data_IF_772283821025
#
_entry.id   IF_772283821025
#
_cell.length_a   1.000
_cell.length_b   1.000
_cell.length_c   1.000
_cell.angle_alpha   90.00
_cell.angle_beta   90.00
_cell.angle_gamma   90.00
#
_symmetry.space_group_name_H-M   'P 1'
#
loop_
_entity.id
_entity.type
_entity.pdbx_description
1 polymer ?
#
# COMPACT_ATOMS: atom_id res chain seq x y z
N UNK A 1 39.87 -36.68 -16.86
CA UNK A 1 39.00 -36.94 -15.71
C UNK A 1 39.96 -36.19 -14.89
N UNK A 2 39.89 -35.06 -14.20
CA UNK A 2 40.42 -34.26 -13.50
C UNK A 2 39.83 -32.64 -13.64
N UNK A 3 38.59 -31.79 -13.10
CA UNK A 3 38.41 -30.58 -12.97
C UNK A 3 39.56 -29.80 -12.25
N UNK A 4 39.64 -28.69 -12.57
CA UNK A 4 40.44 -27.75 -11.89
C UNK A 4 40.12 -27.01 -12.38
N UNK A 5 38.66 -25.71 -11.14
CA UNK A 5 37.97 -24.81 -11.14
C UNK A 5 38.97 -23.87 -10.51
N UNK A 6 39.01 -23.01 -11.83
CA UNK A 6 39.55 -21.56 -11.37
C UNK A 6 38.68 -20.26 -10.84
N UNK A 7 39.52 -19.27 -9.91
CA UNK A 7 38.42 -18.90 -8.98
C UNK A 7 38.58 -17.68 -10.25
N UNK A 8 37.24 -17.23 -9.73
CA UNK A 8 37.00 -15.75 -10.68
C UNK A 8 36.01 -14.93 -9.95
N UNK A 9 36.38 -14.23 -8.77
CA UNK A 9 35.77 -13.23 -8.16
C UNK A 9 34.64 -11.91 -8.24
N UNK A 10 33.77 -12.62 -8.85
CA UNK A 10 32.39 -11.43 -9.17
C UNK A 10 31.79 -10.83 -8.31
N UNK A 11 32.41 -9.49 -7.77
CA UNK A 11 31.91 -8.75 -6.88
C UNK A 11 30.63 -8.03 -7.48
N UNK A 12 29.55 -8.52 -6.61
CA UNK A 12 28.16 -8.20 -7.13
C UNK A 12 28.25 -6.93 -5.83
N UNK A 13 27.86 -6.06 -6.95
CA UNK A 13 27.13 -4.35 -6.71
C UNK A 13 25.70 -4.59 -6.19
N UNK A 14 25.92 -4.31 -4.43
CA UNK A 14 24.56 -4.53 -4.34
C UNK A 14 23.52 -3.39 -4.91
N UNK A 15 22.45 -3.23 -5.51
CA UNK A 15 22.05 -1.82 -5.92
C UNK A 15 20.71 -2.02 -4.97
N UNK A 16 20.90 -1.09 -3.98
CA UNK A 16 20.21 -0.62 -2.75
C UNK A 16 18.66 -0.04 -3.40
N UNK A 17 17.90 -0.33 -3.17
CA UNK A 17 16.10 0.32 -3.17
C UNK A 17 15.58 0.27 -2.22
N UNK A 18 16.50 1.38 -1.04
CA UNK A 18 16.02 2.34 -0.52
C UNK A 18 14.32 2.98 -0.27
N UNK A 19 13.59 2.08 -0.99
CA UNK A 19 12.02 2.38 -0.98
C UNK A 19 11.16 2.03 0.34
N UNK A 20 10.63 3.43 0.94
CA UNK A 20 9.96 3.41 2.19
C UNK A 20 8.96 2.92 1.75
N UNK A 21 8.81 1.72 2.02
CA UNK A 21 7.20 0.71 1.84
C UNK A 21 6.05 1.32 2.50
N UNK A 22 6.24 2.31 3.27
CA UNK A 22 4.77 3.12 3.75
C UNK A 22 4.23 4.51 2.88
N UNK A 23 4.95 4.67 1.27
CA UNK A 23 4.48 5.20 0.68
C UNK A 23 3.86 4.34 -0.30
N UNK A 24 4.11 3.24 -1.05
CA UNK A 24 3.38 2.19 -1.55
C UNK A 24 1.55 2.08 -0.95
N UNK A 25 1.30 1.29 0.39
CA UNK A 25 0.34 1.44 1.35
C UNK A 25 -0.60 2.73 1.53
N UNK A 26 -0.22 3.98 1.78
CA UNK A 26 -1.08 4.70 1.71
C UNK A 26 -1.58 5.02 0.07
N UNK A 27 -1.09 5.04 -1.25
CA UNK A 27 -1.29 5.48 -2.47
C UNK A 27 -2.58 4.28 -2.65
N UNK A 28 -2.18 2.73 -2.55
CA UNK A 28 -2.84 2.30 -2.52
C UNK A 28 -4.81 2.39 -1.91
N UNK A 29 -4.36 2.71 -0.83
CA UNK A 29 -5.94 3.05 -0.25
C UNK A 29 -6.42 3.74 -0.60
N UNK A 30 -5.97 5.12 -1.17
CA UNK A 30 -6.78 6.18 -1.43
C UNK A 30 -7.07 6.64 -3.10
N UNK A 31 -6.50 5.36 -3.32
CA UNK A 31 -6.73 5.42 -5.12
C UNK A 31 -5.85 6.30 -5.30
N UNK A 32 -4.63 6.80 -5.41
CA UNK A 32 -3.50 7.45 -6.36
C UNK A 32 -2.62 7.19 -6.73
N UNK A 33 -2.24 6.97 -7.74
CA UNK A 33 -1.46 6.61 -8.39
C UNK A 33 -0.13 7.18 -7.94
N UNK A 34 1.31 6.50 -8.42
CA UNK A 34 2.53 7.04 -8.22
C UNK A 34 2.88 8.13 -8.98
N UNK A 35 3.39 9.39 -8.13
CA UNK A 35 3.29 10.82 -9.21
C UNK A 35 3.65 10.87 -10.59
N UNK A 36 4.99 9.55 -10.59
CA UNK A 36 5.80 9.40 -12.20
C UNK A 36 4.68 8.70 -13.35
N UNK A 37 3.67 7.86 -12.88
CA UNK A 37 2.72 7.05 -13.79
C UNK A 37 1.14 8.88 -13.89
N UNK A 38 0.96 9.31 -12.82
CA UNK A 38 -0.06 10.31 -13.22
C UNK A 38 0.04 11.08 -13.76
N UNK A 39 1.49 11.50 -14.11
CA UNK A 39 2.30 12.96 -14.64
C UNK A 39 2.10 11.98 -16.44
N UNK A 40 2.78 11.07 -16.65
CA UNK A 40 2.72 10.25 -17.67
C UNK A 40 1.35 10.02 -18.46
N UNK A 41 0.51 9.56 -17.30
CA UNK A 41 -0.94 9.85 -18.08
C UNK A 41 -1.78 10.93 -18.47
N UNK A 42 -1.50 12.41 -17.66
CA UNK A 42 -1.54 13.64 -17.72
C UNK A 42 -1.09 14.26 -19.17
N UNK A 43 0.06 13.67 -19.36
CA UNK A 43 0.93 13.98 -20.53
C UNK A 43 0.26 13.43 -21.77
N UNK A 44 -0.02 11.98 -21.84
CA UNK A 44 -1.00 11.53 -23.25
C UNK A 44 -2.38 11.85 -23.13
N UNK A 45 -2.71 12.08 -21.86
CA UNK A 45 -3.89 12.76 -22.24
C UNK A 45 -4.05 13.91 -23.44
N UNK A 46 -2.96 14.81 -22.82
CA UNK A 46 -2.90 16.26 -23.37
C UNK A 46 -2.74 15.69 -24.68
N UNK A 47 -1.44 14.70 -25.16
CA UNK A 47 -1.23 14.20 -26.69
C UNK A 47 -2.33 14.05 -27.20
N UNK A 48 -3.30 13.11 -26.24
CA UNK A 48 -4.69 12.61 -27.26
C UNK A 48 -5.47 13.75 -27.49
N UNK A 49 -5.43 14.56 -26.99
CA UNK A 49 -6.19 16.36 -27.68
C UNK A 49 -5.49 17.14 -28.56
N UNK A 50 -4.05 16.98 -28.92
CA UNK A 50 -3.05 17.68 -29.49
C UNK A 50 -3.92 16.95 -31.22
N UNK A 51 -3.23 15.57 -31.28
CA UNK A 51 -3.83 14.80 -32.30
C UNK A 51 -5.05 15.11 -32.84
N UNK A 52 -6.27 15.28 -31.93
CA UNK A 52 -7.74 15.71 -32.45
C UNK A 52 -7.72 17.16 -32.76
N UNK A 53 -7.10 17.76 -32.16
CA UNK A 53 -7.01 19.21 -32.82
C UNK A 53 -6.99 19.76 -34.62
N UNK A 54 -7.98 20.52 -35.08
CA UNK A 54 -7.70 20.84 -36.35
C UNK A 54 -6.32 21.18 -36.66
N UNK A 55 -5.74 21.25 -37.92
CA UNK A 55 -4.56 21.03 -38.28
C UNK A 55 -4.01 22.80 -38.44
N UNK A 56 -4.79 23.51 -38.53
CA UNK A 56 -4.75 24.61 -38.42
C UNK A 56 -4.10 25.58 -37.02
N UNK A 57 -4.41 25.28 -35.88
CA UNK A 57 -4.14 25.01 -34.50
C UNK A 57 -2.82 25.39 -34.47
N UNK A 58 -2.23 26.72 -33.81
CA UNK A 58 -0.98 26.44 -33.41
C UNK A 58 -0.19 25.54 -32.69
N UNK A 59 -1.60 24.51 -31.59
CA UNK A 59 -1.11 23.41 -30.59
C UNK A 59 -1.06 22.22 -31.96
N UNK A 60 -1.80 21.68 -32.48
CA UNK A 60 -1.53 21.07 -33.89
C UNK A 60 -0.43 20.97 -34.58
N UNK A 61 0.09 22.30 -34.88
CA UNK A 61 1.23 22.53 -35.50
C UNK A 61 2.75 22.60 -34.77
N UNK A 62 2.53 23.10 -33.60
CA UNK A 62 3.50 22.76 -33.10
C UNK A 62 3.69 20.98 -32.52
N UNK A 63 2.89 20.15 -32.14
CA UNK A 63 2.97 18.92 -32.53
C UNK A 63 3.61 18.12 -33.71
N UNK A 64 3.36 18.83 -34.75
CA UNK A 64 3.79 18.33 -35.59
C UNK A 64 5.22 18.38 -35.68
N UNK A 65 5.27 19.71 -35.73
CA UNK A 65 7.06 20.27 -35.40
C UNK A 65 7.23 19.36 -34.41
N UNK A 66 7.53 19.06 -33.49
CA UNK A 66 7.77 17.97 -32.44
C UNK A 66 7.78 17.00 -32.70
N UNK A 67 6.64 16.39 -33.47
CA UNK A 67 6.88 14.88 -34.31
C UNK A 67 8.16 14.83 -35.05
N UNK A 68 8.47 15.95 -36.21
CA UNK A 68 9.67 15.64 -37.06
C UNK A 68 10.56 15.83 -36.24
N UNK A 69 10.98 16.70 -34.96
CA UNK A 69 11.94 16.58 -34.50
C UNK A 69 12.52 15.39 -33.68
N UNK A 70 11.41 14.69 -33.34
CA UNK A 70 11.52 13.20 -32.99
C UNK A 70 11.89 12.31 -33.90
N UNK A 71 11.44 12.59 -35.38
CA UNK A 71 11.79 11.82 -36.19
C UNK A 71 13.68 11.81 -36.87
N UNK A 72 13.90 12.87 -36.37
CA UNK A 72 14.73 13.45 -36.58
C UNK A 72 15.99 13.16 -36.11
N UNK A 73 15.90 12.70 -34.63
CA UNK A 73 16.31 12.10 -33.22
C UNK A 73 16.90 13.58 -32.38
N UNK A 74 16.22 14.58 -32.72
CA UNK A 74 16.50 16.09 -31.99
C UNK A 74 15.61 16.22 -30.48
N UNK A 75 16.23 16.73 -29.61
CA UNK A 75 15.72 17.09 -27.91
C UNK A 75 14.08 17.47 -28.35
N UNK A 76 13.04 17.14 -28.12
CA UNK A 76 11.81 17.39 -28.23
C UNK A 76 11.18 17.16 -27.11
N UNK A 77 10.01 17.85 -26.63
CA UNK A 77 9.13 16.88 -25.47
C UNK A 77 8.21 16.11 -25.97
N UNK A 78 8.46 15.41 -26.87
CA UNK A 78 7.85 13.93 -27.06
C UNK A 78 8.93 13.04 -26.68
N UNK A 79 10.38 13.22 -26.88
CA UNK A 79 11.51 12.37 -26.47
C UNK A 79 11.04 11.83 -24.87
N UNK A 80 11.27 13.02 -24.29
CA UNK A 80 11.13 13.81 -23.29
C UNK A 80 9.86 12.50 -22.42
N UNK A 81 8.53 12.80 -23.07
CA UNK A 81 7.58 11.78 -22.55
C UNK A 81 8.11 10.12 -23.31
N UNK A 82 8.27 10.15 -24.22
CA UNK A 82 9.10 8.95 -24.45
C UNK A 82 10.01 8.02 -23.15
N UNK A 83 11.12 8.98 -22.62
CA UNK A 83 11.86 8.84 -22.03
C UNK A 83 11.13 9.03 -20.10
N UNK A 84 10.57 9.36 -20.29
CA UNK A 84 9.54 9.26 -18.75
C UNK A 84 8.59 7.83 -18.69
N UNK A 85 8.03 7.58 -20.06
CA UNK A 85 7.66 6.59 -20.28
C UNK A 85 8.58 5.01 -19.67
N UNK A 86 9.46 5.32 -20.41
CA UNK A 86 10.52 4.41 -20.37
C UNK A 86 10.72 3.92 -19.32
N UNK A 87 10.92 5.11 -18.15
CA UNK A 87 11.67 5.10 -16.96
C UNK A 87 10.49 5.03 -15.90
N UNK A 88 8.85 4.45 -16.10
CA UNK A 88 8.42 4.07 -15.49
C UNK A 88 8.60 2.15 -15.09
N UNK A 89 8.67 2.77 -13.19
CA UNK A 89 8.69 1.22 -12.43
C UNK A 89 8.42 0.18 -13.48
N UNK A 90 8.26 -1.27 -13.41
CA UNK A 90 7.83 -2.29 -13.66
C UNK A 90 8.52 -3.27 -14.22
N UNK A 91 8.25 -4.39 -15.06
CA UNK A 91 9.00 -5.40 -15.35
C UNK A 91 8.74 -5.27 -17.00
N UNK A 92 7.75 -4.38 -17.46
CA UNK A 92 7.92 -4.64 -19.07
C UNK A 92 8.41 -2.73 -19.49
N UNK A 93 9.45 -2.39 -20.05
CA UNK A 93 9.63 -1.57 -21.09
C UNK A 93 8.36 -0.87 -21.70
N UNK A 94 7.73 0.02 -21.69
CA UNK A 94 7.20 0.58 -22.32
C UNK A 94 7.49 1.97 -23.06
N UNK A 95 6.73 2.16 -24.35
CA UNK A 95 7.34 3.04 -25.26
C UNK A 95 6.06 3.61 -26.27
N UNK A 96 6.46 4.86 -26.41
CA UNK A 96 5.38 5.96 -27.10
C UNK A 96 5.75 5.33 -28.51
N UNK A 97 4.52 5.01 -28.99
CA UNK A 97 4.38 4.72 -30.26
C UNK A 97 5.40 5.71 -31.49
N UNK A 98 5.75 4.68 -32.77
CA UNK A 98 6.08 5.68 -34.00
C UNK A 98 5.61 6.62 -34.62
N UNK A 99 6.20 7.32 -34.54
CA UNK A 99 4.93 8.65 -35.29
C UNK A 99 4.14 8.36 -36.36
N UNK A 100 3.98 7.11 -37.50
CA UNK A 100 3.22 6.67 -38.05
C UNK A 100 2.02 6.00 -37.13
N UNK A 101 2.38 5.28 -36.50
CA UNK A 101 1.42 4.61 -35.57
C UNK A 101 0.77 5.49 -33.80
N UNK A 102 0.95 6.96 -34.39
CA UNK A 102 0.45 7.93 -33.04
C UNK A 102 -0.76 8.12 -33.71
N UNK A 103 -1.80 7.05 -32.75
CA UNK A 103 -3.41 7.40 -33.24
C UNK A 103 -3.74 7.51 -31.74
N UNK A 104 -5.11 7.62 -31.86
CA UNK A 104 -5.95 8.03 -30.65
C UNK A 104 -5.88 6.71 -29.82
N UNK A 105 -6.22 5.22 -30.58
CA UNK A 105 -6.26 4.05 -30.58
C UNK A 105 -5.30 3.39 -30.00
N UNK A 106 -3.78 4.01 -30.36
CA UNK A 106 -2.62 2.95 -29.25
C UNK A 106 -2.19 4.14 -28.44
N UNK A 107 -2.40 5.57 -28.37
CA UNK A 107 -2.70 6.14 -27.05
C UNK A 107 -3.24 5.83 -26.19
N UNK A 108 -4.63 5.20 -26.31
CA UNK A 108 -5.72 4.24 -25.27
C UNK A 108 -5.00 2.88 -25.20
N UNK A 109 -4.44 2.43 -25.86
CA UNK A 109 -4.04 1.30 -25.64
C UNK A 109 -2.76 1.28 -24.65
N UNK A 110 -1.80 2.26 -25.00
CA UNK A 110 -0.57 2.71 -24.24
C UNK A 110 -1.31 3.32 -22.73
N UNK A 111 -2.07 3.69 -22.60
CA UNK A 111 -2.66 4.25 -21.94
C UNK A 111 -2.86 3.14 -20.69
N UNK A 112 -3.77 2.13 -21.63
CA UNK A 112 -4.42 0.97 -20.32
C UNK A 112 -3.21 -0.06 -19.79
N UNK A 113 -2.17 0.09 -20.56
CA UNK A 113 -0.65 -0.77 -20.68
C UNK A 113 -0.42 0.01 -19.32
N UNK A 114 0.49 1.12 -19.23
CA UNK A 114 1.07 2.01 -18.32
C UNK A 114 -0.17 1.84 -17.02
N UNK A 115 -1.27 1.67 -16.88
CA UNK A 115 -2.05 1.63 -15.86
C UNK A 115 -2.08 0.14 -15.25
N UNK A 116 -1.96 -1.16 -16.17
CA UNK A 116 -1.80 -2.50 -15.90
C UNK A 116 -0.46 -2.21 -15.26
N UNK A 117 0.76 -1.97 -15.18
CA UNK A 117 1.89 -1.81 -15.23
C UNK A 117 2.12 -1.34 -13.52
N UNK A 118 1.50 -0.44 -13.47
CA UNK A 118 1.28 0.50 -12.44
C UNK A 118 0.85 -0.42 -11.50
N UNK A 119 -0.13 -0.67 -12.10
CA UNK A 119 -1.15 -1.96 -11.05
C UNK A 119 -0.31 -3.00 -10.28
N UNK A 120 0.59 -4.04 -11.12
CA UNK A 120 1.44 -4.88 -11.14
C UNK A 120 2.34 -4.58 -9.93
N UNK A 121 2.87 -3.82 -10.12
CA UNK A 121 4.06 -3.15 -9.24
C UNK A 121 3.39 -2.36 -8.17
N UNK A 122 2.59 -2.02 -7.93
CA UNK A 122 1.66 -2.15 -6.89
C UNK A 122 1.48 -3.00 -6.11
N UNK A 123 1.02 -3.63 -6.40
CA UNK A 123 0.20 -4.92 -6.30
C UNK A 123 1.33 -6.58 -5.84
N UNK A 124 2.59 -6.52 -6.33
CA UNK A 124 4.22 -6.60 -6.11
C UNK A 124 4.63 -6.17 -4.98
N UNK A 125 4.30 -4.81 -4.40
CA UNK A 125 5.11 -3.86 -3.37
C UNK A 125 4.37 -4.39 -2.30
N UNK A 126 2.90 -4.39 -2.36
CA UNK A 126 2.01 -5.17 -1.07
C UNK A 126 2.40 -6.51 -1.03
N UNK A 127 2.65 -7.48 -1.71
CA UNK A 127 2.88 -9.02 -1.70
C UNK A 127 4.36 -8.97 -0.76
N UNK A 128 5.59 -8.05 -1.49
CA UNK A 128 6.48 -8.30 -0.86
C UNK A 128 7.01 -7.95 0.13
N UNK A 129 6.31 -6.63 0.80
CA UNK A 129 6.58 -6.23 2.14
C UNK A 129 5.76 -6.84 3.00
N UNK A 130 6.13 -7.07 4.22
CA UNK A 130 5.44 -8.23 5.41
C UNK A 130 4.44 -7.66 6.30
N UNK A 131 5.02 -5.85 6.10
CA UNK A 131 4.12 -5.23 7.32
C UNK A 131 2.89 -4.86 6.37
N UNK A 132 2.31 -5.28 5.22
CA UNK A 132 1.46 -4.74 4.65
C UNK A 132 0.67 -6.33 4.57
N UNK A 133 0.73 -7.32 5.71
CA UNK A 133 -0.20 -8.15 5.34
C UNK A 133 -1.24 -8.73 5.22
N UNK A 134 -1.45 -7.29 6.54
CA UNK A 134 -3.54 -7.02 6.30
C UNK A 134 -4.00 -6.75 4.70
N UNK A 135 -2.99 -6.44 3.86
CA UNK A 135 -3.59 -6.23 2.25
C UNK A 135 -3.46 -7.29 1.60
N UNK A 136 -3.01 -8.55 1.90
CA UNK A 136 -3.19 -9.61 1.20
C UNK A 136 -3.77 -10.21 0.60
N UNK A 137 -4.45 -10.21 -0.50
CA UNK A 137 -5.40 -11.29 -1.07
C UNK A 137 -6.99 -10.41 -0.02
N UNK A 138 -6.89 -8.95 -0.49
CA UNK A 138 -8.08 -8.43 0.35
C UNK A 138 -9.09 -8.35 -0.56
N UNK A 139 -10.48 -8.50 -0.46
CA UNK A 139 -11.79 -8.41 -1.39
C UNK A 139 -12.50 -6.90 -0.50
N UNK A 140 -12.74 -6.17 -1.04
CA UNK A 140 -12.76 -5.25 -0.93
C UNK A 140 -14.79 -5.15 -0.99
N UNK A 141 -15.26 -5.14 0.58
CA UNK A 141 -16.92 -4.93 1.00
C UNK A 141 -17.50 -3.93 -0.48
N UNK A 142 -18.89 -5.19 -0.46
CA UNK A 142 -19.22 -4.30 -1.52
C UNK A 142 -20.67 -3.48 -0.26
N UNK A 143 -21.43 -2.69 -0.43
CA UNK A 143 -22.68 -2.15 0.10
C UNK A 143 -23.66 -3.43 -0.29
N UNK A 144 -24.31 -3.78 0.93
CA UNK A 144 -25.28 -4.99 0.98
C UNK A 144 -26.37 -4.23 -0.32
N UNK A 145 -26.55 -2.98 -0.25
CA UNK A 145 -27.83 -2.50 -1.51
C UNK A 145 -27.27 -2.92 -2.66
N UNK A 146 -25.98 -2.38 -3.21
CA UNK A 146 -24.99 -2.05 -4.71
C UNK A 146 -25.54 -3.63 -5.37
N UNK A 147 -25.52 -4.74 -4.89
CA UNK A 147 -25.46 -6.35 -5.73
C UNK A 147 -24.46 -6.54 -6.31
N UNK A 148 -23.16 -5.69 -6.26
CA UNK A 148 -22.04 -6.26 -7.37
C UNK A 148 -21.39 -6.53 -6.73
N UNK A 149 -21.08 -7.68 -8.09
CA UNK A 149 -19.57 -8.87 -7.37
C UNK A 149 -18.73 -8.21 -6.63
N UNK A 150 -18.17 -9.00 -5.47
CA UNK A 150 -17.27 -8.49 -4.87
C UNK A 150 -15.76 -8.42 -5.60
N UNK A 151 -14.68 -7.25 -5.76
CA UNK A 151 -13.66 -6.93 -6.33
C UNK A 151 -12.61 -6.66 -5.24
N UNK A 152 -11.23 -7.29 -6.15
CA UNK A 152 -10.00 -7.13 -5.35
C UNK A 152 -9.56 -5.77 -6.62
N UNK A 153 -9.83 -4.43 -6.37
CA UNK A 153 -8.86 -3.29 -7.03
C UNK A 153 -7.86 -3.09 -6.14
N UNK A 154 -6.81 -2.69 -7.07
CA UNK A 154 -5.38 -2.58 -6.87
C UNK A 154 -5.53 -0.77 -5.82
N UNK A 155 -5.81 -0.41 -6.44
CA UNK A 155 -6.01 1.27 -6.44
C UNK A 155 -7.72 1.53 -6.31
N UNK A 156 -8.20 1.77 -4.96
CA UNK A 156 -9.61 2.15 -4.88
C UNK A 156 -9.72 2.99 -3.39
N UNK A 157 -10.93 3.90 -3.37
CA UNK A 157 -10.95 4.65 -2.43
C UNK A 157 -11.56 3.90 -1.37
N UNK A 158 -10.86 2.85 -0.27
CA UNK A 158 -11.24 2.22 0.60
C UNK A 158 -12.51 2.66 1.15
N UNK A 159 -13.20 2.01 2.05
CA UNK A 159 -14.35 1.77 2.85
C UNK A 159 -14.25 2.51 4.01
N UNK A 160 -13.31 2.36 4.79
CA UNK A 160 -12.89 2.21 6.27
C UNK A 160 -12.38 4.02 5.93
N UNK A 161 -12.19 4.60 5.08
CA UNK A 161 -11.60 6.06 4.70
C UNK A 161 -12.98 7.32 4.76
N UNK A 162 -14.31 6.40 4.55
CA UNK A 162 -15.04 7.32 4.51
C UNK A 162 -15.80 6.83 5.84
N UNK A 163 -16.25 5.47 5.75
CA UNK A 163 -17.53 5.08 7.26
C UNK A 163 -16.87 5.49 8.13
N UNK A 164 -15.31 5.67 8.42
CA UNK A 164 -15.13 6.17 9.70
C UNK A 164 -14.92 7.44 10.19
N UNK A 165 -16.12 7.68 10.26
CA UNK A 165 -16.37 9.44 10.51
C UNK A 165 -14.81 10.19 12.07
N UNK A 166 -14.64 9.32 12.75
CA UNK A 166 -13.77 9.93 13.56
C UNK A 166 -12.47 10.30 12.86
N UNK A 167 -11.91 10.94 12.79
CA UNK A 167 -10.39 11.35 12.15
C UNK A 167 -9.68 9.95 12.77
N UNK A 168 -9.58 10.31 14.20
CA UNK A 168 -8.46 9.40 15.46
C UNK A 168 -8.32 8.34 14.99
N UNK A 169 -9.72 7.51 14.97
CA UNK A 169 -10.10 6.41 14.61
C UNK A 169 -9.76 5.59 13.02
N UNK A 170 -9.98 6.45 12.05
CA UNK A 170 -9.69 6.17 10.87
C UNK A 170 -8.24 6.45 10.60
N UNK A 171 -7.77 7.18 11.04
CA UNK A 171 -6.40 7.26 11.10
C UNK A 171 -5.11 6.04 12.35
N UNK A 172 -5.19 5.47 13.01
CA UNK A 172 -4.97 4.78 13.95
C UNK A 172 -5.60 3.48 13.08
N UNK A 173 -6.79 3.31 12.41
CA UNK A 173 -6.52 1.50 11.66
C UNK A 173 -5.99 2.38 10.09
N UNK A 174 -5.85 3.34 9.60
CA UNK A 174 -4.66 3.31 8.26
C UNK A 174 -3.55 3.12 8.67
N UNK A 175 -3.00 3.57 9.59
CA UNK A 175 -1.27 3.27 9.76
C UNK A 175 -1.53 1.71 10.29
N UNK A 176 -2.08 1.16 10.65
CA UNK A 176 -2.21 -0.14 11.32
C UNK A 176 -2.04 -1.26 9.74
N UNK A 177 -3.09 -1.06 9.05
CA UNK A 177 -3.69 -1.56 7.72
C UNK A 177 -1.98 -1.24 6.82
N UNK A 178 -1.31 0.05 7.02
CA UNK A 178 -0.31 0.25 6.27
C UNK A 178 1.03 -0.04 6.35
N UNK A 179 0.65 -0.76 7.45
CA UNK A 179 2.22 -1.20 8.17
C UNK A 179 3.21 0.46 8.69
N UNK A 180 2.55 1.36 9.16
CA UNK A 180 2.60 2.67 9.06
C UNK A 180 2.51 2.60 10.98
N UNK A 181 2.54 1.44 11.93
CA UNK A 181 2.83 1.79 12.98
C UNK A 181 4.32 2.12 13.69
N UNK A 182 4.82 3.05 13.84
CA UNK A 182 6.12 2.72 14.34
C UNK A 182 6.79 1.45 15.05
N UNK A 183 7.93 0.76 14.55
CA UNK A 183 8.60 -0.49 15.46
C UNK A 183 8.50 -0.22 16.24
N UNK A 184 8.00 0.98 17.30
CA UNK A 184 8.17 0.79 19.03
C UNK A 184 6.44 0.60 19.18
N UNK A 185 5.72 0.90 18.42
CA UNK A 185 4.13 0.16 18.68
C UNK A 185 4.16 -1.04 18.70
N UNK A 186 4.40 -1.58 17.98
CA UNK A 186 4.60 -3.33 17.57
C UNK A 186 6.20 -3.81 17.05
N UNK A 187 6.49 -4.13 17.83
CA UNK A 187 8.04 -4.93 17.99
C UNK A 187 8.03 -6.06 16.65
N UNK A 188 7.03 -6.60 16.23
CA UNK A 188 6.85 -7.67 15.19
C UNK A 188 5.77 -7.30 14.22
N UNK A 189 5.66 -7.58 12.92
CA UNK A 189 4.64 -7.40 12.01
C UNK A 189 3.34 -8.22 11.94
N UNK A 190 2.28 -7.88 11.75
CA UNK A 190 1.21 -8.70 11.49
C UNK A 190 1.50 -10.20 10.60
N UNK A 191 0.64 -11.05 11.24
CA UNK A 191 0.97 -12.24 10.93
C UNK A 191 1.90 -12.86 10.74
N UNK A 192 3.20 -12.21 11.51
CA UNK A 192 4.61 -12.83 11.51
C UNK A 192 4.59 -14.24 11.82
N UNK A 193 5.42 -14.81 11.24
CA UNK A 193 6.14 -16.22 11.36
C UNK A 193 7.64 -16.19 12.25
N UNK A 194 7.89 -17.06 13.17
CA UNK A 194 8.93 -17.19 13.28
C UNK A 194 10.11 -17.76 12.29
N UNK A 195 11.42 -16.89 12.48
CA UNK A 195 12.65 -17.27 11.26
C UNK A 195 13.50 -18.03 12.05
N UNK A 196 14.55 -19.14 11.26
CA UNK A 196 15.71 -19.53 12.20
C UNK A 196 16.53 -18.70 12.64
N UNK A 197 16.57 -17.59 12.19
CA UNK A 197 17.78 -16.35 12.39
C UNK A 197 16.96 -15.38 13.73
N UNK A 198 15.75 -14.99 13.67
CA UNK A 198 15.07 -14.80 14.86
C UNK A 198 15.44 -14.21 16.54
N UNK A 199 16.03 -13.35 16.70
CA UNK A 199 16.26 -13.36 18.14
C UNK A 199 14.81 -12.68 18.81
N UNK A 200 14.32 -13.75 19.88
CA UNK A 200 13.13 -14.12 20.13
C UNK A 200 12.73 -12.90 20.86
N UNK A 201 13.32 -13.03 22.29
CA UNK A 201 13.29 -11.97 22.94
C UNK A 201 13.12 -10.11 22.88
N UNK A 202 13.77 -9.69 21.45
CA UNK A 202 13.68 -8.78 21.24
C UNK A 202 12.41 -8.14 20.33
N UNK A 203 11.84 -9.50 20.32
CA UNK A 203 10.34 -9.68 19.44
C UNK A 203 9.44 -9.55 20.51
N UNK A 204 9.71 -10.10 21.30
CA UNK A 204 8.55 -10.38 22.21
C UNK A 204 7.19 -9.55 22.98
N UNK A 205 6.22 -9.69 22.93
CA UNK A 205 5.46 -8.72 23.72
C UNK A 205 6.00 -8.11 24.72
N UNK A 206 6.11 -6.91 25.09
CA UNK A 206 6.31 -6.09 26.16
C UNK A 206 4.99 -6.78 27.38
N UNK A 207 4.45 -6.77 27.23
CA UNK A 207 3.60 -7.26 28.80
C UNK A 207 3.57 -8.95 28.79
N UNK A 208 3.33 -9.37 28.02
CA UNK A 208 2.87 -11.03 28.81
C UNK A 208 4.57 -11.87 28.20
N UNK A 209 5.69 -11.40 27.42
CA UNK A 209 7.01 -12.10 27.17
C UNK A 209 7.20 -13.36 26.67
N UNK A 210 5.66 -13.76 26.02
CA UNK A 210 5.59 -15.29 25.76
C UNK A 210 5.43 -15.32 24.36
N UNK A 211 4.94 -14.00 23.77
CA UNK A 211 3.96 -14.36 22.29
C UNK A 211 4.82 -13.42 21.74
N UNK A 212 5.41 -13.12 20.35
CA UNK A 212 5.57 -12.43 19.53
C UNK A 212 4.76 -11.05 19.59
N UNK A 213 5.22 -9.63 19.61
CA UNK A 213 4.81 -8.55 20.03
C UNK A 213 3.87 -8.02 18.85
N UNK A 214 2.88 -9.23 17.83
CA UNK A 214 2.38 -8.44 16.85
C UNK A 214 1.21 -8.06 17.10
N UNK A 215 0.18 -7.10 16.00
CA UNK A 215 -1.37 -6.03 16.24
C UNK A 215 -2.04 -7.47 16.72
N UNK A 216 -2.38 -8.63 15.72
CA UNK A 216 -3.13 -9.76 16.47
C UNK A 216 -3.18 -10.12 18.04
N UNK A 217 -1.72 -10.22 18.29
CA UNK A 217 -1.63 -10.88 19.53
C UNK A 217 -1.75 -9.66 20.82
N UNK A 218 -1.41 -8.39 20.65
CA UNK A 218 -1.99 -7.21 21.35
C UNK A 218 -3.39 -7.01 21.59
N UNK A 219 -3.79 -6.93 20.18
CA UNK A 219 -5.61 -6.74 20.15
C UNK A 219 -6.34 -7.68 20.75
N UNK A 220 -5.69 -9.03 20.18
CA UNK A 220 -7.21 -10.33 20.35
C UNK A 220 -6.97 -11.06 21.46
N UNK A 221 -5.71 -11.47 21.53
CA UNK A 221 -5.05 -12.59 22.51
C UNK A 221 -4.70 -12.46 24.06
N UNK A 222 -3.41 -11.02 23.94
CA UNK A 222 -2.90 -10.89 25.08
C UNK A 222 -3.59 -10.59 27.09
N UNK A 223 -3.15 -11.24 27.00
CA UNK A 223 -4.14 -11.53 28.68
C UNK A 223 -3.28 -10.05 29.75
N UNK A 224 -2.43 -9.78 29.63
CA UNK A 224 -1.16 -9.46 30.66
C UNK A 224 -1.83 -7.94 31.19
N UNK A 225 -2.58 -7.01 29.89
CA UNK A 225 -3.12 -5.66 30.39
C UNK A 225 -4.26 -5.45 30.40
N UNK A 226 -4.64 -5.57 31.86
CA UNK A 226 -6.21 -5.89 32.54
C UNK A 226 -6.79 -4.72 31.88
N UNK A 227 -6.98 -3.41 31.28
CA UNK A 227 -7.78 -2.65 30.29
C UNK A 227 -7.73 -2.79 28.60
N UNK A 228 -7.12 -3.71 28.60
CA UNK A 228 -7.12 -3.99 26.95
C UNK A 228 -7.96 -5.38 27.02
N UNK A 229 -7.56 -6.26 28.09
CA UNK A 229 -8.70 -7.31 28.39
C UNK A 229 -10.45 -6.63 28.57
N UNK A 230 -10.49 -5.74 29.11
CA UNK A 230 -11.75 -5.19 28.90
C UNK A 230 -12.30 -4.47 27.93
N UNK A 231 -11.41 -3.80 27.51
CA UNK A 231 -11.65 -3.36 25.95
C UNK A 231 -12.26 -4.23 24.99
N UNK A 232 -11.49 -5.26 24.86
CA UNK A 232 -11.52 -6.27 23.93
C UNK A 232 -12.77 -7.48 24.31
N UNK A 233 -13.05 -7.32 25.41
CA UNK A 233 -14.34 -8.46 25.42
C UNK A 233 -15.71 -7.63 25.45
N UNK A 234 -16.02 -6.12 25.46
CA UNK A 234 -17.08 -5.18 25.42
C UNK A 234 -16.99 -4.94 23.92
N UNK A 235 -16.40 -5.60 22.84
CA UNK A 235 -15.67 -4.88 21.26
C UNK A 235 -16.34 -6.62 20.92
N UNK A 236 -15.69 -7.48 21.40
CA UNK A 236 -16.15 -8.71 20.82
C UNK A 236 -17.52 -9.00 21.02
N UNK A 237 -17.69 -8.69 21.93
CA UNK A 237 -19.37 -8.94 22.79
C UNK A 237 -19.85 -8.28 21.56
N UNK A 238 -19.53 -6.83 21.50
CA UNK A 238 -20.54 -5.71 20.63
C UNK A 238 -21.01 -6.33 19.25
N UNK A 239 -19.90 -7.22 19.05
CA UNK A 239 -19.55 -7.77 17.36
C UNK A 239 -20.59 -9.51 17.47
N UNK A 240 -21.24 -9.67 18.34
CA UNK A 240 -21.18 -11.14 18.41
C UNK A 240 -20.17 -12.43 18.68
N UNK A 241 -19.30 -12.11 18.73
CA UNK A 241 -17.91 -12.90 19.13
C UNK A 241 -17.67 -13.31 20.22
N UNK A 242 -17.11 -14.16 20.64
CA UNK A 242 -16.93 -15.00 22.24
C UNK A 242 -16.00 -14.31 22.63
N UNK A 243 -15.74 -13.61 23.20
CA UNK A 243 -14.41 -13.10 23.82
C UNK A 243 -13.47 -13.81 24.49
N UNK A 244 -13.98 -15.33 25.00
CA UNK A 244 -13.12 -16.58 26.18
C UNK A 244 -12.78 -17.42 25.04
N UNK A 245 -13.28 -17.07 23.62
CA UNK A 245 -12.46 -18.58 22.99
C UNK A 245 -11.29 -17.83 22.50
N UNK A 246 -10.37 -19.01 22.85
CA UNK A 246 -9.35 -19.10 22.75
C UNK A 246 -9.20 -19.65 21.28
N UNK A 247 -8.05 -18.78 20.49
CA UNK A 247 -7.79 -18.86 19.32
C UNK A 247 -6.20 -18.34 19.13
N UNK A 248 -5.66 -19.60 18.02
CA UNK A 248 -4.45 -19.51 17.47
C UNK A 248 -4.00 -18.25 16.74
N UNK A 249 -2.75 -18.25 16.69
CA UNK A 249 -2.48 -17.14 15.65
C UNK A 249 -2.73 -16.54 14.57
N UNK A 250 -2.84 -17.36 13.92
CA UNK A 250 -3.55 -17.88 12.39
C UNK A 250 -4.84 -17.32 12.25
N UNK A 251 -6.05 -17.31 12.72
CA UNK A 251 -6.84 -17.54 12.96
C UNK A 251 -7.38 -16.09 13.68
N UNK A 252 -6.53 -15.14 14.37
CA UNK A 252 -6.29 -14.01 15.00
C UNK A 252 -5.87 -13.03 14.07
N UNK A 253 -5.27 -13.69 13.79
CA UNK A 253 -4.77 -12.63 12.04
C UNK A 253 -5.90 -12.63 11.00
N UNK A 254 -6.65 -13.66 10.42
CA UNK A 254 -7.73 -13.83 9.73
C UNK A 254 -8.98 -13.43 10.41
N UNK A 255 -8.87 -13.23 11.96
CA UNK A 255 -9.96 -12.39 12.42
C UNK A 255 -10.06 -10.92 12.44
N UNK A 256 -8.80 -10.23 12.81
CA UNK A 256 -8.33 -9.01 12.69
C UNK A 256 -8.96 -8.31 11.13
N UNK A 257 -8.40 -9.48 9.92
CA UNK A 257 -8.71 -8.50 8.89
C UNK A 257 -9.97 -8.81 8.13
N UNK A 258 -10.94 -9.51 8.69
CA UNK A 258 -12.12 -9.58 8.61
C UNK A 258 -12.88 -8.73 9.28
N UNK A 259 -12.40 -8.10 10.57
CA UNK A 259 -13.14 -7.03 11.34
C UNK A 259 -12.83 -5.84 10.82
N UNK A 260 -11.65 -6.11 10.45
CA UNK A 260 -11.13 -4.42 10.02
C UNK A 260 -11.76 -3.79 8.37
N UNK A 261 -11.92 -5.09 7.18
CA UNK A 261 -12.76 -5.04 6.10
C UNK A 261 -14.40 -5.60 5.93
N UNK A 262 -14.67 -5.40 7.24
CA UNK A 262 -16.44 -5.98 7.21
C UNK A 262 -16.97 -4.42 7.05
N UNK A 263 -18.26 -3.79 6.46
CA UNK A 263 -18.45 -3.10 5.87
C UNK A 263 -19.31 -2.39 7.38
N UNK A 264 -20.09 -3.32 8.22
CA UNK A 264 -20.34 -3.28 9.26
C UNK A 264 -20.09 -2.74 10.77
N UNK A 265 -18.90 -3.25 10.80
CA UNK A 265 -18.07 -3.41 11.76
C UNK A 265 -16.91 -2.79 12.33
N UNK A 266 -16.57 -1.89 10.61
CA UNK A 266 -15.36 -1.41 10.35
C UNK A 266 -15.13 -0.11 11.48
N UNK A 267 -16.35 0.38 12.03
CA UNK A 267 -16.60 1.78 12.80
C UNK A 267 -16.31 1.47 14.16
N UNK A 268 -16.79 -0.11 14.43
CA UNK A 268 -16.78 0.05 16.26
C UNK A 268 -14.98 -0.85 16.04
N UNK A 269 -14.89 -1.39 15.01
CA UNK A 269 -13.21 -2.09 14.87
C UNK A 269 -12.42 -0.61 15.07
N UNK A 270 -12.40 0.23 14.44
CA UNK A 270 -11.66 1.19 14.07
C UNK A 270 -11.38 1.98 15.80
N UNK A 271 -12.73 2.08 16.00
CA UNK A 271 -12.82 2.48 17.91
C UNK A 271 -12.05 1.62 18.45
N UNK A 272 -12.13 0.41 18.73
CA UNK A 272 -11.46 0.00 19.35
C UNK A 272 -9.54 -0.48 18.95
N UNK A 273 -9.58 -0.93 18.51
CA UNK A 273 -8.39 -0.40 17.62
C UNK A 273 -7.37 0.73 18.06
N UNK A 274 -7.90 2.11 17.99
CA UNK A 274 -7.85 3.31 18.16
C UNK A 274 -7.53 3.10 19.86
N UNK A 275 -8.43 2.66 20.66
CA UNK A 275 -8.57 2.88 21.92
C UNK A 275 -7.42 1.71 22.59
N UNK A 276 -7.43 0.68 21.96
CA UNK A 276 -6.17 -0.49 22.40
C UNK A 276 -4.95 0.49 22.40
N UNK A 277 -4.38 0.87 21.25
CA UNK A 277 -3.29 1.44 21.00
C UNK A 277 -2.99 2.86 21.42
N UNK A 278 -3.87 3.42 22.46
CA UNK A 278 -3.44 4.23 23.39
C UNK A 278 -3.08 4.13 24.54
N UNK A 279 -4.06 2.72 25.04
CA UNK A 279 -3.58 1.97 26.26
C UNK A 279 -2.00 1.79 26.35
N UNK A 280 -2.24 0.46 25.07
CA UNK A 280 -0.60 0.41 24.47
C UNK A 280 0.78 0.94 24.28
N UNK A 281 0.61 2.17 24.63
CA UNK A 281 1.12 3.36 24.13
C UNK A 281 1.60 4.06 25.65
N UNK A 282 0.87 4.62 26.08
CA UNK A 282 1.02 5.14 27.53
C UNK A 282 1.17 4.30 28.82
N UNK A 283 1.02 2.97 28.59
CA UNK A 283 1.51 1.74 29.57
C UNK A 283 2.75 1.55 29.60
N UNK A 284 3.62 2.13 28.42
CA UNK A 284 5.35 1.22 27.85
C UNK A 284 6.41 2.54 27.89
N UNK A 285 5.76 3.79 28.24
CA UNK A 285 6.74 4.91 28.26
C UNK A 285 7.51 4.78 26.91
N UNK A 286 6.85 4.73 26.20
CA UNK A 286 7.24 5.08 24.52
C UNK A 286 7.63 6.73 24.47
N UNK A 287 9.01 7.19 24.35
CA UNK A 287 9.09 8.32 24.21
C UNK A 287 8.38 9.03 23.07
N UNK A 288 7.76 10.42 23.08
CA UNK A 288 7.19 10.95 21.64
C UNK A 288 8.08 11.34 21.22
N UNK A 289 9.45 10.96 20.59
CA UNK A 289 10.24 11.63 19.66
C UNK A 289 9.44 11.70 18.11
N UNK A 290 9.05 12.61 18.08
CA UNK A 290 8.73 13.47 16.70
C UNK A 290 6.81 13.44 16.40
N UNK A 291 6.35 13.27 16.94
CA UNK A 291 4.71 13.52 17.29
C UNK A 291 4.95 15.72 17.70
N UNK A 292 5.33 15.97 17.17
CA UNK A 292 5.24 17.15 17.02
C UNK A 292 3.92 18.28 16.65
N UNK A 293 2.65 18.65 17.50
CA UNK A 293 1.81 19.62 17.41
C UNK A 293 0.55 19.75 16.43
N UNK A 294 0.15 18.27 15.98
CA UNK A 294 -1.14 18.31 15.50
C UNK A 294 -2.20 18.07 16.01
N UNK A 295 -2.25 18.72 17.43
CA UNK A 295 -3.42 18.12 17.98
C UNK A 295 -4.29 19.49 18.19
N UNK A 296 -3.67 20.73 17.76
CA UNK A 296 -3.86 22.41 17.81
C UNK A 296 -4.58 22.61 16.83
N UNK A 297 -5.39 21.92 16.36
CA UNK A 297 -6.16 22.55 14.72
C UNK A 297 -7.35 21.78 14.75
N UNK A 298 -8.39 22.05 15.51
CA UNK A 298 -9.68 21.83 15.35
C UNK A 298 -10.43 22.44 14.07
#
# INVERSE_FOLDING_TARGET
MSESLNEGTQKSVGAGGTGTGAGAGAGVETAIRPIGVRRALLALSYLHYLIKLPPTSFANLAFKASSALRASGKSCWLMDLDWVIQHLLGEHSLFLPHNDDLTPANLDLLTKAIEQNSNSVLLNEINSYYRLSLLWGRVEPTDPEDNLEPRSPVLCFRHYLHRVSNYRHQRSVTRLICGNLCPTMFRSSPGRCPKPDDIFDLKCCRACRQHYETPEHVLLQCLHVQEIVDLRRKFLSSVNIDPNLERSDSHCFELLKSLLFSWDQNAYTSKFVNDVLKVWKDGNNIERDGEDSDDERE
#
